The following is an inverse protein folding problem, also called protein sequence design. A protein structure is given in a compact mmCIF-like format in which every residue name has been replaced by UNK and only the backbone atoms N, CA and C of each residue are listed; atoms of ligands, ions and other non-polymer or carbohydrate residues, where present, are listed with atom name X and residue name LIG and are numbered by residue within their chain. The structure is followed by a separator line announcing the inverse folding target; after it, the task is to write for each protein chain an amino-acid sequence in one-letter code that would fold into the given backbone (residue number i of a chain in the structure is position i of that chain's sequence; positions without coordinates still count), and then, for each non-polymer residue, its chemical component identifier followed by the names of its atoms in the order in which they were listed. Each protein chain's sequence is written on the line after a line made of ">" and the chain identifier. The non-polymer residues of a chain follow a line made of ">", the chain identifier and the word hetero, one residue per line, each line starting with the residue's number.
data_IF_132134181522
#
_entry.id   IF_132134181522
#
_cell.length_a   1.000
_cell.length_b   1.000
_cell.length_c   1.000
_cell.angle_alpha   90.00
_cell.angle_beta   90.00
_cell.angle_gamma   90.00
#
_symmetry.space_group_name_H-M   'P 1'
#
loop_
_entity.id
_entity.type
_entity.pdbx_description
1 polymer ?
#
# COMPACT_ATOMS: atom_id res chain seq x y z
N UNK A 1 1.43 -2.60 23.81
CA UNK A 1 1.11 -2.13 22.84
C UNK A 1 0.67 -2.66 21.68
N UNK A 2 -0.90 -3.02 21.78
CA UNK A 2 -0.88 -4.48 20.77
C UNK A 2 -2.31 -4.14 20.36
N UNK A 3 -2.35 -2.80 19.08
CA UNK A 3 -3.10 -2.43 18.23
C UNK A 3 -3.14 -2.52 17.01
N UNK A 4 -3.64 -2.55 15.73
CA UNK A 4 -3.30 -2.76 14.01
C UNK A 4 -3.45 -1.54 13.91
N UNK A 5 -2.68 -1.13 12.92
CA UNK A 5 -2.45 0.02 11.86
C UNK A 5 -2.57 -0.61 10.55
N UNK A 6 -3.67 0.77 9.89
CA UNK A 6 -4.21 0.89 8.62
C UNK A 6 -2.95 1.36 8.05
N UNK A 7 -2.09 0.45 6.70
CA UNK A 7 -1.05 0.61 5.70
C UNK A 7 -1.59 0.03 4.98
N UNK A 8 -0.57 0.71 3.76
CA UNK A 8 -0.91 0.44 2.05
C UNK A 8 -0.06 -1.40 2.35
N UNK A 9 -0.21 -1.81 1.04
CA UNK A 9 0.75 -3.48 1.02
C UNK A 9 1.99 -2.94 0.69
N UNK A 10 2.86 -3.42 1.48
CA UNK A 10 4.33 -3.33 1.51
C UNK A 10 5.47 -3.75 2.03
N UNK A 11 6.64 -4.25 1.08
CA UNK A 11 7.64 -5.40 2.01
C UNK A 11 9.22 -4.52 1.36
N UNK A 12 10.19 -5.23 1.64
CA UNK A 12 11.69 -4.79 1.21
C UNK A 12 11.88 -5.21 0.02
N UNK A 13 12.27 -4.57 -0.99
CA UNK A 13 13.19 -4.99 -1.95
C UNK A 13 14.49 -5.90 -2.01
N UNK A 14 14.22 -6.88 -2.08
CA UNK A 14 15.10 -7.96 -1.89
C UNK A 14 16.50 -7.64 -3.20
N UNK A 15 17.77 -7.90 -2.76
CA UNK A 15 18.70 -7.55 -3.73
C UNK A 15 18.61 -8.12 -4.84
N UNK A 16 17.93 -9.04 -5.31
CA UNK A 16 18.27 -9.13 -6.81
C UNK A 16 16.49 -9.21 -7.28
N UNK A 17 15.85 -7.93 -6.57
CA UNK A 17 14.38 -7.46 -7.05
C UNK A 17 14.50 -6.09 -7.81
N UNK A 18 13.62 -5.78 -8.66
CA UNK A 18 13.34 -4.73 -9.04
C UNK A 18 12.18 -4.29 -8.29
N UNK A 19 11.44 -2.84 -8.27
CA UNK A 19 10.41 -2.43 -7.68
C UNK A 19 9.56 -3.15 -8.37
N UNK A 20 9.04 -3.40 -9.45
CA UNK A 20 7.95 -4.34 -10.04
C UNK A 20 8.18 -5.77 -9.48
N UNK A 21 8.99 -6.14 -9.33
CA UNK A 21 8.96 -7.87 -9.07
C UNK A 21 8.83 -7.62 -7.46
N UNK A 22 9.05 -6.64 -6.79
CA UNK A 22 8.79 -6.74 -5.46
C UNK A 22 7.21 -6.59 -4.89
N UNK A 23 6.70 -6.00 -6.08
CA UNK A 23 5.64 -5.30 -5.92
C UNK A 23 4.42 -6.44 -5.71
N UNK A 24 5.19 -7.14 -6.84
CA UNK A 24 3.91 -8.38 -7.41
C UNK A 24 4.12 -9.20 -6.59
N UNK A 25 5.07 -9.26 -6.10
CA UNK A 25 5.27 -10.47 -4.57
C UNK A 25 4.42 -10.10 -3.31
N UNK A 26 5.16 -9.05 -3.45
CA UNK A 26 4.82 -7.71 -1.62
C UNK A 26 2.55 -8.36 -1.76
N UNK A 27 2.13 -7.76 -2.70
CA UNK A 27 0.42 -7.56 -3.20
C UNK A 27 0.36 -8.98 -3.60
N UNK A 28 0.51 -9.79 -3.70
CA UNK A 28 0.00 -11.06 -3.61
C UNK A 28 0.50 -11.84 -2.23
N UNK A 29 1.48 -11.28 -1.61
CA UNK A 29 1.46 -12.36 -0.12
C UNK A 29 0.47 -11.66 0.55
N UNK A 30 0.71 -10.44 0.74
CA UNK A 30 -0.21 -9.80 2.16
C UNK A 30 -1.89 -9.50 1.63
N UNK A 31 -2.20 -9.69 0.41
CA UNK A 31 -3.37 -9.51 -0.14
C UNK A 31 -4.23 -10.61 -1.16
N UNK A 32 -3.18 -11.73 -1.43
CA UNK A 32 -3.76 -12.53 -3.05
C UNK A 32 -4.49 -12.17 -3.87
N UNK A 33 -4.10 -10.66 -3.84
CA UNK A 33 -4.39 -9.95 -5.17
C UNK A 33 -3.02 -9.83 -6.42
N UNK A 34 -3.43 -9.99 -7.91
CA UNK A 34 -2.53 -10.33 -8.59
C UNK A 34 -2.30 -8.82 -9.54
N UNK A 35 -1.14 -8.55 -10.16
CA UNK A 35 -1.04 -6.74 -10.98
C UNK A 35 -1.51 -7.19 -12.17
N UNK A 36 -2.45 -6.66 -12.65
CA UNK A 36 -2.64 -6.41 -13.84
C UNK A 36 -2.00 -5.31 -15.01
N UNK A 37 -1.68 -4.06 -14.20
CA UNK A 37 -1.38 -2.89 -14.78
C UNK A 37 -0.28 -1.81 -14.04
N UNK A 38 0.59 -1.25 -14.40
CA UNK A 38 1.49 -0.42 -13.16
C UNK A 38 0.79 0.89 -14.02
N UNK A 39 0.95 2.07 -13.75
CA UNK A 39 0.66 3.19 -13.38
C UNK A 39 1.74 4.36 -13.09
N UNK A 40 2.57 4.54 -14.36
CA UNK A 40 3.91 4.99 -13.96
C UNK A 40 3.72 6.62 -13.61
N UNK A 41 2.87 7.17 -14.34
CA UNK A 41 2.68 8.69 -14.13
C UNK A 41 2.74 8.99 -13.08
N UNK A 42 1.98 8.91 -12.04
CA UNK A 42 1.47 9.19 -10.54
C UNK A 42 3.01 8.14 -9.63
N UNK A 43 3.43 7.54 -9.84
CA UNK A 43 4.62 6.46 -9.36
C UNK A 43 5.95 7.54 -9.09
N UNK A 44 6.18 6.61 -8.08
CA UNK A 44 7.35 7.71 -7.41
C UNK A 44 8.13 6.24 -7.02
N UNK A 45 9.59 6.34 -7.62
CA UNK A 45 10.46 5.29 -7.13
C UNK A 45 11.03 5.11 -5.68
N UNK A 46 11.56 6.62 -5.63
CA UNK A 46 12.25 7.04 -4.32
C UNK A 46 11.70 8.30 -3.59
N UNK A 47 10.81 7.95 -2.22
CA UNK A 47 10.64 9.23 -2.09
C UNK A 47 11.00 8.79 0.04
N UNK A 48 11.22 9.57 1.03
CA UNK A 48 11.88 8.98 2.01
C UNK A 48 10.84 10.40 3.10
N UNK A 49 10.63 8.72 4.20
CA UNK A 49 10.17 9.34 4.90
C UNK A 49 10.36 10.23 6.21
N UNK A 50 11.20 9.88 6.75
CA UNK A 50 11.94 10.72 7.75
C UNK A 50 13.32 10.86 7.53
N UNK A 51 13.65 11.79 6.60
CA UNK A 51 15.17 12.40 5.85
C UNK A 51 16.29 12.48 7.43
N UNK A 52 15.64 12.91 8.43
CA UNK A 52 16.09 13.90 9.47
C UNK A 52 16.41 12.30 10.21
N UNK A 53 16.20 11.22 9.99
CA UNK A 53 16.03 10.20 11.30
C UNK A 53 16.45 8.82 10.42
N UNK A 54 16.11 8.62 9.50
CA UNK A 54 16.60 7.30 8.66
C UNK A 54 17.44 7.79 6.94
N UNK A 55 17.50 7.11 6.09
CA UNK A 55 18.07 7.29 4.89
C UNK A 55 16.94 6.17 4.37
N UNK A 56 16.10 5.42 5.27
CA UNK A 56 15.05 4.58 4.65
C UNK A 56 14.27 5.40 3.30
N UNK A 57 14.15 5.04 1.98
CA UNK A 57 13.36 5.48 1.10
C UNK A 57 11.98 3.99 0.50
N UNK A 58 11.33 4.69 0.14
CA UNK A 58 10.06 3.73 -0.48
C UNK A 58 10.20 4.12 -1.83
N UNK A 59 9.21 2.90 -2.50
CA UNK A 59 8.67 3.69 -4.08
C UNK A 59 7.36 2.88 -3.37
N UNK A 60 6.55 4.17 -4.03
CA UNK A 60 5.13 4.23 -3.92
C UNK A 60 4.74 4.21 -5.42
N UNK A 61 3.81 2.96 -5.89
CA UNK A 61 3.48 2.74 -7.12
C UNK A 61 1.89 2.67 -6.62
N UNK A 62 1.52 3.37 -8.03
CA UNK A 62 0.00 3.12 -8.55
C UNK A 62 -0.37 1.67 -9.05
N UNK A 63 -1.23 0.81 -9.17
CA UNK A 63 -1.49 0.35 -9.22
C UNK A 63 -2.83 -0.55 -9.77
N UNK A 64 -2.85 -1.42 -11.45
CA UNK A 64 -4.47 -1.93 -11.18
C UNK A 64 -3.96 -3.45 -10.62
N UNK A 65 -5.00 -4.16 -10.14
CA UNK A 65 -5.13 -5.79 -9.34
C UNK A 65 -6.13 -6.39 -9.72
N UNK A 66 -6.45 -7.62 -9.43
CA UNK A 66 -7.00 -8.01 -9.48
C UNK A 66 -7.74 -9.36 -8.83
N UNK A 67 -8.71 -10.55 -9.08
CA UNK A 67 -8.39 -11.59 -8.07
C UNK A 67 -9.29 -11.16 -6.37
N UNK A 68 -9.22 -12.55 -5.55
CA UNK A 68 -10.09 -12.44 -4.22
C UNK A 68 -8.88 -11.78 -3.01
N UNK A 69 -9.66 -11.44 -2.20
CA UNK A 69 -8.59 -11.24 -0.86
C UNK A 69 -8.48 -12.70 -0.18
N UNK A 70 -6.84 -12.89 0.13
CA UNK A 70 -6.42 -14.22 0.59
C UNK A 70 -5.58 -14.04 1.46
N UNK A 71 -5.85 -14.78 2.86
CA UNK A 71 -4.81 -14.51 3.96
C UNK A 71 -3.59 -16.17 3.41
N UNK A 72 -3.51 -16.52 2.39
CA UNK A 72 -3.34 -17.87 2.42
C UNK A 72 -1.97 -17.47 1.82
N UNK A 73 -1.19 -16.42 1.74
CA UNK A 73 -0.09 -16.24 1.12
C UNK A 73 1.04 -15.27 1.97
N UNK A 74 0.33 -15.42 3.18
CA UNK A 74 1.50 -14.53 4.03
C UNK A 74 2.36 -14.81 4.79
N UNK A 75 3.39 -14.48 4.85
CA UNK A 75 4.87 -15.16 5.46
C UNK A 75 4.35 -15.28 7.10
N UNK A 76 5.06 -16.62 7.32
CA UNK A 76 4.87 -17.13 9.21
C UNK A 76 5.17 -15.68 10.11
N UNK A 77 5.83 -14.90 10.21
CA UNK A 77 5.96 -13.74 10.67
C UNK A 77 4.76 -12.07 10.48
N UNK A 78 3.86 -12.88 9.58
CA UNK A 78 2.96 -11.30 9.08
C UNK A 78 1.49 -11.76 9.67
N UNK A 79 1.67 -11.05 10.44
CA UNK A 79 -0.14 -10.88 11.10
C UNK A 79 -0.70 -9.49 10.55
N UNK A 80 -1.38 -9.82 9.44
CA UNK A 80 -1.87 -8.80 8.13
C UNK A 80 -3.40 -8.78 7.63
N UNK A 81 -4.74 -8.44 8.05
CA UNK A 81 -5.81 -8.62 7.72
C UNK A 81 -6.15 -7.36 6.38
N UNK A 82 -6.06 -8.10 4.87
CA UNK A 82 -6.42 -7.47 3.51
C UNK A 82 -7.49 -6.89 3.71
N UNK A 83 -8.00 -5.76 2.82
CA UNK A 83 -9.43 -5.16 2.61
C UNK A 83 -9.52 -4.69 1.95
N UNK A 84 -10.57 -4.46 0.86
CA UNK A 84 -10.61 -3.27 -0.15
C UNK A 84 -11.63 -2.10 0.65
N UNK A 85 -11.04 -1.28 0.17
CA UNK A 85 -11.22 -0.13 0.59
C UNK A 85 -12.30 1.44 -0.50
N UNK A 86 -13.78 1.48 -0.42
CA UNK A 86 -14.15 2.47 -1.15
C UNK A 86 -14.03 4.23 -0.81
N UNK A 87 -14.47 4.84 -1.29
CA UNK A 87 -14.37 6.50 -0.39
C UNK A 87 -15.22 6.54 0.51
N UNK A 88 -16.31 6.06 0.78
CA UNK A 88 -16.73 6.13 2.16
C UNK A 88 -16.03 5.58 3.50
N UNK A 89 -15.74 4.21 2.85
CA UNK A 89 -14.97 3.97 4.41
C UNK A 89 -13.58 4.43 4.49
N UNK A 90 -12.76 4.78 3.24
CA UNK A 90 -11.52 5.72 3.57
C UNK A 90 -11.98 7.16 4.10
N UNK A 91 -13.00 7.67 4.03
CA UNK A 91 -13.54 8.93 4.67
C UNK A 91 -14.07 8.51 6.05
N UNK A 92 -14.52 7.17 6.25
CA UNK A 92 -14.64 6.72 7.71
C UNK A 92 -13.06 6.73 8.26
N UNK A 93 -12.31 6.27 7.63
CA UNK A 93 -11.17 5.72 8.46
C UNK A 93 -9.93 7.03 8.74
N UNK A 94 -10.02 7.99 7.59
CA UNK A 94 -9.73 9.53 8.00
C UNK A 94 -9.79 10.32 9.34
N UNK A 95 -11.51 10.15 9.21
CA UNK A 95 -12.04 10.82 10.42
C UNK A 95 -12.20 9.90 11.71
N UNK A 96 -11.51 9.02 11.87
CA UNK A 96 -11.67 7.98 13.03
C UNK A 96 -10.19 8.08 13.48
N UNK A 97 -10.81 7.84 15.10
CA UNK A 97 -9.69 7.43 16.26
C UNK A 97 -8.88 6.71 15.99
N UNK A 98 -8.20 5.69 14.81
CA UNK A 98 -7.53 4.85 14.52
C UNK A 98 -5.85 5.17 14.48
N UNK A 99 -5.33 4.20 14.00
CA UNK A 99 -3.63 4.46 14.19
C UNK A 99 -3.63 3.50 12.32
N UNK A 100 -3.00 5.07 11.84
CA UNK A 100 -2.87 5.10 10.39
C UNK A 100 -1.43 5.31 9.78
N UNK A 101 -0.95 4.63 9.24
CA UNK A 101 0.31 5.10 8.54
C UNK A 101 0.13 6.36 7.52
N UNK A 102 1.43 7.21 7.61
CA UNK A 102 1.62 8.41 6.93
C UNK A 102 1.29 8.26 5.55
N UNK A 103 1.98 7.15 4.83
CA UNK A 103 1.58 7.10 3.45
C UNK A 103 -0.07 6.48 3.02
N UNK A 104 -0.17 5.27 3.63
CA UNK A 104 -1.64 5.47 3.67
C UNK A 104 -2.65 6.43 4.03
N UNK A 105 -2.54 7.35 5.30
CA UNK A 105 -3.20 8.90 5.15
C UNK A 105 -3.23 9.51 3.86
N UNK A 106 -1.86 9.53 3.24
CA UNK A 106 -2.22 10.53 1.99
C UNK A 106 -2.73 10.25 0.62
N UNK A 107 -2.75 8.52 0.48
CA UNK A 107 -3.60 8.00 -0.63
C UNK A 107 -4.60 8.08 -0.32
N UNK A 108 -4.73 7.61 1.00
CA UNK A 108 -6.88 7.68 0.94
C UNK A 108 -6.95 8.92 0.88
N UNK A 109 -6.69 9.98 1.72
CA UNK A 109 -7.37 11.55 1.61
C UNK A 109 -7.31 11.69 0.16
N UNK A 110 -5.94 11.72 -0.81
CA UNK A 110 -6.23 11.62 -2.29
C UNK A 110 -7.42 11.54 -3.18
N UNK A 111 -7.58 9.77 -3.12
CA UNK A 111 -8.19 8.91 -3.01
C UNK A 111 -10.13 9.71 -2.54
N UNK A 112 -10.19 10.24 -1.72
CA UNK A 112 -11.52 10.64 -0.91
C UNK A 112 -11.62 12.11 -1.54
N UNK A 113 -10.59 12.88 -1.94
CA UNK A 113 -10.86 13.83 -3.16
C UNK A 113 -11.05 14.15 -4.24
N UNK A 114 -11.39 12.56 -5.08
CA UNK A 114 -10.79 12.13 -6.38
C UNK A 114 -9.48 12.85 -7.20
N UNK A 115 -8.77 13.24 -6.04
CA UNK A 115 -6.98 13.60 -7.27
C UNK A 115 -6.74 12.56 -8.18
N UNK A 116 -7.42 11.41 -7.71
CA UNK A 116 -6.73 10.13 -8.80
C UNK A 116 -8.06 9.62 -9.52
N UNK A 117 -8.94 10.29 -9.73
CA UNK A 117 -10.18 9.78 -10.47
C UNK A 117 -10.28 9.61 -12.38
N UNK A 118 -9.24 10.70 -12.20
CA UNK A 118 -8.68 10.68 -14.07
C UNK A 118 -7.46 9.64 -13.86
N UNK A 119 -7.06 9.23 -13.34
CA UNK A 119 -5.77 7.87 -13.80
C UNK A 119 -6.45 6.82 -14.00
N UNK A 120 -7.43 6.28 -13.59
CA UNK A 120 -8.00 4.74 -13.24
C UNK A 120 -9.41 4.56 -14.34
#
# INVERSE_FOLDING_TARGET
>A
MNSYIYELPAGLIDPNETIETTLKRELKEETGLNITGIINDISHNKLYLSPGMTDESIALVYCLCDGELSQEFLEEDEDITPMLVNKKQASEILNGNVKLDVKCFLVLSNFVQGKLDDKF
#
